data_IF_394268692205
#
_entry.id   IF_394268692205
#
_cell.length_a   1.000
_cell.length_b   1.000
_cell.length_c   1.000
_cell.angle_alpha   90.00
_cell.angle_beta   90.00
_cell.angle_gamma   90.00
#
_symmetry.space_group_name_H-M   'P 1'
#
loop_
_entity.id
_entity.type
_entity.pdbx_description
1 polymer ?
#
# COMPACT_ATOMS: atom_id res chain seq x y z
N UNK A 1 30.27 -53.56 4.12
CA UNK A 1 30.18 -52.47 4.93
C UNK A 1 30.43 -51.75 3.87
N UNK A 2 29.31 -50.47 3.43
CA UNK A 2 29.16 -49.78 2.11
C UNK A 2 29.59 -48.53 2.44
N UNK A 3 30.63 -48.05 2.41
CA UNK A 3 31.15 -46.35 2.75
C UNK A 3 30.17 -45.97 1.48
N UNK A 4 29.10 -44.97 2.15
CA UNK A 4 28.62 -44.09 1.61
C UNK A 4 29.87 -43.06 1.16
N UNK A 5 30.25 -42.60 -0.01
CA UNK A 5 31.32 -41.97 -0.60
C UNK A 5 30.22 -40.74 -0.93
N UNK A 6 30.34 -39.74 0.59
CA UNK A 6 29.88 -38.71 0.31
C UNK A 6 30.63 -37.43 -0.64
N UNK A 7 29.68 -37.67 -1.70
CA UNK A 7 30.12 -36.88 -2.75
C UNK A 7 29.72 -34.98 -2.65
N UNK A 8 31.35 -35.06 -2.16
CA UNK A 8 31.42 -33.41 -2.53
C UNK A 8 30.70 -32.89 -3.33
N UNK A 9 30.02 -32.20 -2.86
CA UNK A 9 29.33 -31.49 -3.49
C UNK A 9 30.17 -30.31 -4.35
N UNK A 10 30.98 -29.85 -5.12
CA UNK A 10 31.84 -29.34 -5.79
C UNK A 10 31.23 -27.52 -5.87
N UNK A 11 30.81 -26.78 -5.20
CA UNK A 11 30.43 -25.73 -5.28
C UNK A 11 30.89 -24.97 -6.32
N UNK A 12 32.08 -25.02 -6.46
CA UNK A 12 33.11 -24.14 -7.37
C UNK A 12 32.85 -24.57 -8.85
N UNK A 13 32.49 -26.18 -8.91
CA UNK A 13 31.89 -26.75 -10.23
C UNK A 13 30.69 -25.69 -10.72
N UNK A 14 29.75 -25.69 -9.74
CA UNK A 14 28.09 -25.46 -9.81
C UNK A 14 28.19 -24.02 -10.70
N UNK A 15 29.37 -23.48 -9.83
CA UNK A 15 29.57 -21.47 -9.55
C UNK A 15 29.90 -21.50 -11.18
N UNK A 16 30.85 -22.36 -11.52
CA UNK A 16 31.09 -22.26 -12.90
C UNK A 16 30.16 -22.55 -14.48
N UNK A 17 29.69 -23.85 -14.30
CA UNK A 17 28.38 -23.71 -15.11
C UNK A 17 27.41 -22.81 -15.02
N UNK A 18 27.20 -22.40 -13.91
CA UNK A 18 25.88 -20.85 -13.51
C UNK A 18 26.84 -19.55 -14.45
N UNK A 19 28.15 -19.63 -13.97
CA UNK A 19 28.74 -17.99 -14.90
C UNK A 19 28.77 -18.39 -16.86
N UNK A 20 28.67 -19.93 -17.05
CA UNK A 20 28.41 -19.84 -18.66
C UNK A 20 27.00 -20.11 -19.17
N UNK A 21 26.03 -20.30 -18.35
CA UNK A 21 24.71 -20.58 -18.19
C UNK A 21 24.45 -18.93 -18.37
N UNK A 22 24.47 -18.27 -17.36
CA UNK A 22 24.35 -16.66 -17.45
C UNK A 22 24.55 -16.07 -18.60
N UNK A 23 25.71 -16.65 -19.60
CA UNK A 23 26.51 -15.04 -20.47
C UNK A 23 25.50 -16.28 -21.65
N UNK A 24 24.87 -16.98 -21.86
CA UNK A 24 24.23 -17.77 -23.01
C UNK A 24 23.13 -17.43 -22.88
N UNK A 25 22.54 -17.46 -21.40
CA UNK A 25 20.85 -16.88 -21.25
C UNK A 25 20.63 -15.18 -21.08
N UNK A 26 21.58 -14.53 -20.98
CA UNK A 26 21.12 -13.28 -20.79
C UNK A 26 20.37 -12.67 -21.64
N UNK A 27 19.95 -12.78 -22.33
CA UNK A 27 18.62 -12.60 -23.65
C UNK A 27 17.20 -12.67 -22.91
N UNK A 28 17.19 -14.01 -22.14
CA UNK A 28 16.33 -14.60 -21.45
C UNK A 28 15.76 -13.45 -20.20
N UNK A 29 17.21 -12.96 -19.69
CA UNK A 29 17.05 -12.06 -18.63
C UNK A 29 16.51 -10.56 -19.16
N UNK A 30 16.46 -10.03 -20.28
CA UNK A 30 16.31 -9.03 -20.98
C UNK A 30 14.55 -9.41 -21.37
N UNK A 31 14.33 -10.26 -21.58
CA UNK A 31 12.63 -10.88 -22.20
C UNK A 31 11.70 -10.67 -21.21
N UNK A 32 12.43 -11.55 -19.94
CA UNK A 32 11.82 -11.54 -18.16
C UNK A 32 11.48 -9.52 -17.74
N UNK A 33 12.83 -8.87 -18.00
CA UNK A 33 12.57 -7.48 -17.73
C UNK A 33 11.67 -6.82 -18.42
N UNK A 34 11.42 -7.10 -19.54
CA UNK A 34 10.34 -6.48 -20.54
C UNK A 34 9.11 -7.02 -20.34
N UNK A 35 9.05 -8.29 -20.13
CA UNK A 35 7.92 -8.75 -19.62
C UNK A 35 7.82 -8.16 -18.17
N UNK A 36 8.38 -7.82 -17.39
CA UNK A 36 7.91 -7.64 -15.66
C UNK A 36 7.40 -5.90 -16.19
N UNK A 37 8.25 -5.40 -16.63
CA UNK A 37 7.86 -3.64 -16.80
C UNK A 37 6.31 -3.51 -17.67
N UNK A 38 6.18 -4.77 -18.23
CA UNK A 38 4.84 -4.46 -19.32
C UNK A 38 3.82 -5.05 -18.10
N UNK A 39 3.95 -6.02 -17.15
CA UNK A 39 2.78 -6.16 -16.11
C UNK A 39 2.79 -5.03 -15.41
N UNK A 40 3.70 -4.80 -15.02
CA UNK A 40 3.64 -2.93 -14.58
C UNK A 40 3.25 -2.09 -14.95
N UNK A 41 3.12 -1.77 -15.95
CA UNK A 41 2.21 -0.90 -16.91
C UNK A 41 1.14 -1.03 -16.79
N UNK A 42 0.38 -2.04 -17.29
CA UNK A 42 -1.01 -2.80 -16.95
C UNK A 42 -1.48 -2.21 -15.71
N UNK A 43 -0.70 -2.79 -14.85
CA UNK A 43 -0.90 -2.95 -13.36
C UNK A 43 -1.77 -0.75 -13.02
N UNK A 44 -0.33 -0.24 -13.45
CA UNK A 44 -0.79 1.26 -13.25
C UNK A 44 -1.69 2.11 -14.32
N UNK A 45 -1.80 1.63 -15.54
CA UNK A 45 -2.84 2.09 -16.28
C UNK A 45 -4.15 1.25 -16.24
N UNK A 46 -4.31 0.09 -15.23
CA UNK A 46 -5.84 -0.74 -15.44
C UNK A 46 -6.21 -0.28 -13.99
N UNK A 47 -5.45 -0.15 -13.15
CA UNK A 47 -5.82 -0.57 -11.42
C UNK A 47 -5.72 0.27 -10.63
N UNK A 48 -4.92 1.10 -11.26
CA UNK A 48 -4.37 2.95 -10.69
C UNK A 48 -5.86 3.60 -10.63
N UNK A 49 -6.61 4.02 -9.45
CA UNK A 49 -7.60 5.36 -9.29
C UNK A 49 -6.56 6.40 -8.15
N UNK A 50 -6.79 7.18 -8.77
CA UNK A 50 -5.83 8.65 -7.17
C UNK A 50 -7.25 8.74 -6.67
N UNK A 51 -6.45 9.11 -5.64
CA UNK A 51 -7.38 9.28 -4.59
C UNK A 51 -7.17 10.43 -3.76
N UNK A 52 -7.75 11.42 -3.51
CA UNK A 52 -7.58 12.88 -2.94
C UNK A 52 -8.45 12.81 -1.42
N UNK A 53 -7.48 13.49 -1.11
CA UNK A 53 -7.69 13.37 0.36
C UNK A 53 -7.76 15.32 1.16
N UNK A 54 -9.25 15.72 1.38
CA UNK A 54 -9.02 17.03 2.42
C UNK A 54 -9.40 16.66 3.71
N UNK A 55 -8.66 17.09 4.79
CA UNK A 55 -9.13 17.45 5.68
C UNK A 55 -9.06 18.50 6.47
N UNK A 56 -10.39 18.65 7.73
CA UNK A 56 -10.48 19.77 8.77
C UNK A 56 -10.10 19.53 10.13
N UNK A 57 -9.55 20.51 10.38
CA UNK A 57 -9.97 20.30 12.11
C UNK A 57 -10.59 21.30 12.68
N UNK A 58 -10.58 20.82 13.86
CA UNK A 58 -11.75 21.72 14.93
C UNK A 58 -11.25 21.33 16.00
N UNK A 59 -12.17 22.45 16.94
CA UNK A 59 -12.17 22.06 18.22
C UNK A 59 -13.82 22.12 18.88
N UNK A 60 -14.11 20.82 19.49
CA UNK A 60 -15.56 20.49 19.89
C UNK A 60 -15.67 21.18 21.26
N UNK A 61 -16.62 22.39 21.08
CA UNK A 61 -16.87 23.08 22.53
C UNK A 61 -18.61 21.96 22.70
N UNK A 62 -18.57 21.23 23.86
CA UNK A 62 -20.05 21.44 24.46
C UNK A 62 -20.17 22.28 25.11
N UNK A 63 -21.22 22.80 24.93
CA UNK A 63 -22.06 23.73 25.83
C UNK A 63 -22.47 23.86 26.28
N UNK A 64 -22.19 23.66 27.60
CA UNK A 64 -22.42 23.27 29.03
C UNK A 64 -21.77 24.58 30.33
N UNK A 65 -22.45 25.57 30.18
CA UNK A 65 -22.30 26.91 31.34
C UNK A 65 -21.00 26.10 32.44
N UNK A 66 -19.98 27.18 32.38
CA UNK A 66 -18.71 27.06 32.37
C UNK A 66 -18.45 26.60 33.99
N UNK A 67 -19.61 25.85 35.09
CA UNK A 67 -19.52 25.79 36.16
C UNK A 67 -19.42 24.30 36.65
N UNK A 68 -18.93 23.60 36.09
CA UNK A 68 -18.62 22.10 36.12
C UNK A 68 -17.07 21.65 36.57
N UNK A 69 -17.01 21.14 37.67
CA UNK A 69 -15.73 20.16 38.37
C UNK A 69 -14.98 19.70 36.70
N UNK A 70 -13.21 19.93 37.15
CA UNK A 70 -12.38 19.39 36.33
C UNK A 70 -13.23 17.95 35.59
N UNK A 71 -13.35 17.07 37.11
CA UNK A 71 -14.03 15.57 36.27
C UNK A 71 -14.96 15.66 35.62
N UNK A 72 -15.87 16.32 35.75
CA UNK A 72 -17.45 16.56 34.55
C UNK A 72 -16.96 17.00 33.04
N UNK A 73 -16.01 18.12 33.13
CA UNK A 73 -15.31 18.36 31.80
C UNK A 73 -14.15 17.18 31.43
N UNK A 74 -13.60 16.09 32.21
CA UNK A 74 -13.12 14.84 31.45
C UNK A 74 -14.06 14.04 31.12
N UNK A 75 -14.99 13.78 31.64
CA UNK A 75 -15.71 12.53 31.29
C UNK A 75 -16.70 12.81 30.23
N UNK A 76 -16.92 13.98 29.77
CA UNK A 76 -17.40 14.79 28.38
C UNK A 76 -16.57 14.41 27.37
N UNK A 77 -15.42 14.61 27.78
CA UNK A 77 -14.36 14.70 26.35
C UNK A 77 -14.33 13.08 26.10
N UNK A 78 -13.78 12.42 27.21
CA UNK A 78 -14.07 10.56 26.68
C UNK A 78 -15.24 10.28 26.31
N UNK A 79 -16.02 10.86 26.76
CA UNK A 79 -17.49 10.56 25.52
C UNK A 79 -17.80 11.17 24.30
N UNK A 80 -17.32 12.46 23.81
CA UNK A 80 -16.78 13.34 22.49
C UNK A 80 -16.28 12.49 21.84
N UNK A 81 -14.91 12.15 22.50
CA UNK A 81 -13.49 11.23 21.91
C UNK A 81 -14.20 9.95 20.79
N UNK A 82 -15.21 9.05 21.95
CA UNK A 82 -15.80 8.30 21.20
C UNK A 82 -16.73 8.30 20.75
N UNK A 83 -17.44 9.19 20.98
CA UNK A 83 -18.59 9.73 20.17
C UNK A 83 -18.48 9.86 18.54
N UNK A 84 -17.53 11.13 18.37
CA UNK A 84 -17.21 12.02 17.38
C UNK A 84 -16.96 11.11 16.11
N UNK A 85 -15.96 10.58 16.06
CA UNK A 85 -15.71 9.39 14.87
C UNK A 85 -17.12 8.25 14.68
N UNK A 86 -17.45 7.77 15.89
CA UNK A 86 -19.04 7.34 15.59
C UNK A 86 -20.29 8.16 14.90
N UNK A 87 -20.32 9.27 15.03
CA UNK A 87 -21.24 9.97 14.40
C UNK A 87 -21.02 10.52 13.28
N UNK A 88 -19.35 10.80 12.46
CA UNK A 88 -19.32 10.85 11.21
C UNK A 88 -19.34 9.57 10.43
N UNK A 89 -19.10 8.61 11.17
CA UNK A 89 -19.30 7.06 10.42
C UNK A 89 -20.77 6.53 10.23
N UNK A 90 -21.83 7.52 10.99
CA UNK A 90 -23.18 6.71 10.92
C UNK A 90 -23.58 6.55 9.51
N UNK A 91 -23.89 6.14 8.76
CA UNK A 91 -25.44 5.63 8.13
C UNK A 91 -26.35 7.57 8.10
N UNK A 92 -26.70 7.62 9.37
CA UNK A 92 -27.24 8.72 9.27
C UNK A 92 -26.74 10.11 8.52
N UNK A 93 -25.97 10.11 9.23
CA UNK A 93 -24.66 11.45 8.44
C UNK A 93 -24.23 11.63 7.13
N UNK A 94 -24.80 10.04 6.95
CA UNK A 94 -23.87 10.17 5.05
C UNK A 94 -25.20 10.11 3.98
N UNK A 95 -26.40 9.93 4.90
CA UNK A 95 -27.45 9.87 3.77
C UNK A 95 -28.21 11.80 4.30
N UNK A 96 -27.52 12.58 5.22
CA UNK A 96 -27.34 13.70 5.15
C UNK A 96 -26.99 14.57 3.72
N UNK A 97 -25.62 14.07 4.05
CA UNK A 97 -24.38 14.24 2.98
C UNK A 97 -25.00 13.99 1.51
N UNK A 98 -25.62 12.99 1.75
CA UNK A 98 -25.80 12.64 0.14
C UNK A 98 -27.03 13.20 -0.50
N UNK A 99 -27.75 14.00 0.44
CA UNK A 99 -29.37 13.85 -0.08
C UNK A 99 -28.87 16.02 -0.26
N UNK A 100 -28.00 16.77 0.47
CA UNK A 100 -27.21 18.15 0.21
C UNK A 100 -26.70 18.05 -0.81
N UNK A 101 -25.69 16.71 -0.93
CA UNK A 101 -24.69 17.55 -2.47
C UNK A 101 -25.50 16.95 -3.95
N UNK A 102 -26.86 15.98 -3.67
CA UNK A 102 -27.53 14.84 -4.71
C UNK A 102 -26.62 13.85 -5.38
N UNK A 103 -26.19 13.12 -4.49
CA UNK A 103 -24.69 12.53 -5.22
C UNK A 103 -25.09 10.99 -4.27
N UNK A 104 -25.62 9.56 -4.44
CA UNK A 104 -26.02 8.83 -4.06
C UNK A 104 -25.59 7.44 -5.11
N UNK A 105 -24.45 6.72 -4.52
CA UNK A 105 -23.80 6.34 -2.98
C UNK A 105 -22.82 7.46 -3.18
N UNK A 106 -22.81 8.10 -1.77
CA UNK A 106 -21.31 8.96 -1.87
C UNK A 106 -20.13 8.73 -2.38
N UNK A 107 -19.64 9.53 -3.35
CA UNK A 107 -18.50 9.12 -3.62
C UNK A 107 -16.68 9.45 -3.29
N UNK A 108 -17.46 8.93 -2.03
CA UNK A 108 -15.96 8.99 -0.89
C UNK A 108 -15.76 8.38 0.27
N UNK A 109 -14.86 8.29 1.23
CA UNK A 109 -14.83 7.80 2.47
C UNK A 109 -14.28 8.68 3.17
N UNK A 110 -15.62 8.83 4.40
CA UNK A 110 -15.31 9.92 5.80
C UNK A 110 -14.91 9.16 6.60
N UNK A 111 -13.58 9.54 6.90
CA UNK A 111 -13.40 8.86 8.46
C UNK A 111 -12.35 10.02 9.24
N UNK A 112 -12.62 9.76 10.68
CA UNK A 112 -12.29 11.00 11.76
C UNK A 112 -11.08 10.69 12.43
N UNK A 113 -10.44 11.48 13.20
CA UNK A 113 -9.52 10.84 13.99
C UNK A 113 -9.34 11.93 15.26
N UNK A 114 -9.25 11.49 16.45
CA UNK A 114 -9.13 11.83 17.53
C UNK A 114 -7.39 12.18 18.04
N UNK A 115 -7.06 13.47 18.48
CA UNK A 115 -5.96 13.57 19.16
C UNK A 115 -6.05 12.96 20.76
N UNK A 116 -5.56 12.46 21.37
CA UNK A 116 -5.76 11.87 22.13
C UNK A 116 -5.21 13.02 23.28
N UNK A 117 -6.23 12.68 24.37
CA UNK A 117 -6.47 13.65 25.59
C UNK A 117 -6.71 15.28 24.96
N UNK A 118 -7.05 15.47 24.14
CA UNK A 118 -7.79 16.68 23.54
C UNK A 118 -8.98 16.84 23.07
N UNK A 119 -9.26 17.95 23.01
CA UNK A 119 -10.43 18.55 22.59
C UNK A 119 -10.50 18.65 20.67
N UNK A 120 -9.14 18.52 20.28
CA UNK A 120 -8.98 18.71 19.15
C UNK A 120 -9.25 16.84 18.05
N UNK A 121 -10.07 17.19 16.93
CA UNK A 121 -10.57 16.54 16.04
C UNK A 121 -10.21 16.40 14.67
N UNK A 122 -9.64 15.55 13.99
CA UNK A 122 -9.68 15.88 12.81
C UNK A 122 -10.52 15.47 11.46
N UNK A 123 -11.89 15.73 10.58
CA UNK A 123 -12.35 15.21 9.56
C UNK A 123 -11.80 14.94 8.61
N UNK A 124 -11.24 13.52 7.93
CA UNK A 124 -10.60 13.93 6.43
C UNK A 124 -11.67 13.36 5.66
N UNK A 125 -11.70 13.28 4.51
CA UNK A 125 -12.21 13.03 3.53
C UNK A 125 -11.64 12.76 2.34
N UNK A 126 -12.12 11.49 1.38
CA UNK A 126 -10.99 11.01 0.94
C UNK A 126 -11.66 9.91 -0.58
N UNK A 127 -11.47 11.33 -1.79
CA UNK A 127 -12.86 10.76 -2.80
C UNK A 127 -11.88 10.41 -4.34
N UNK A 128 -12.08 10.06 -5.21
CA UNK A 128 -11.63 10.00 -6.43
C UNK A 128 -11.67 11.60 -7.36
N UNK A 129 -12.39 12.36 -6.68
CA UNK A 129 -12.01 13.88 -7.56
C UNK A 129 -12.02 14.64 -6.38
N UNK A 130 -10.74 15.91 -6.48
CA UNK A 130 -10.90 16.65 -5.34
C UNK A 130 -11.49 17.26 -5.00
N UNK A 131 -12.62 18.00 -5.51
CA UNK A 131 -13.33 18.90 -5.76
C UNK A 131 -14.79 18.14 -4.63
N UNK A 132 -15.17 17.21 -5.19
CA UNK A 132 -15.98 16.21 -4.61
C UNK A 132 -15.41 15.94 -3.10
N UNK A 133 -14.06 15.63 -2.95
CA UNK A 133 -13.78 15.72 -1.71
C UNK A 133 -14.11 16.81 -0.83
N UNK A 134 -13.68 17.92 -1.48
CA UNK A 134 -14.15 19.26 -1.41
C UNK A 134 -15.96 19.70 -0.54
N UNK A 135 -16.37 19.42 -1.26
CA UNK A 135 -17.64 19.88 -1.60
C UNK A 135 -18.40 18.84 -0.13
N UNK A 136 -17.96 17.33 -0.23
CA UNK A 136 -18.63 16.25 1.12
C UNK A 136 -18.19 16.96 2.23
N UNK A 137 -16.47 17.33 2.54
CA UNK A 137 -16.16 17.87 3.65
C UNK A 137 -16.83 18.75 4.18
N UNK A 138 -17.26 20.30 3.14
CA UNK A 138 -18.25 21.15 3.73
C UNK A 138 -19.34 20.50 3.95
N UNK A 139 -20.27 20.08 3.14
CA UNK A 139 -21.29 19.49 3.57
C UNK A 139 -21.24 18.56 4.80
N UNK A 140 -20.35 17.48 5.42
CA UNK A 140 -20.19 17.28 6.68
C UNK A 140 -20.09 18.24 8.10
N UNK A 141 -19.11 19.13 7.52
CA UNK A 141 -18.98 20.31 8.27
C UNK A 141 -20.48 20.49 8.91
N UNK A 142 -21.16 21.39 7.92
CA UNK A 142 -22.24 22.09 7.81
C UNK A 142 -23.90 21.16 8.59
N UNK A 143 -23.72 19.71 8.42
CA UNK A 143 -24.34 18.98 8.77
C UNK A 143 -24.32 17.98 10.09
N UNK A 144 -22.90 18.17 10.38
CA UNK A 144 -22.24 17.87 11.61
C UNK A 144 -23.06 17.85 13.01
N UNK A 145 -23.50 19.05 13.58
CA UNK A 145 -23.96 19.74 14.82
C UNK A 145 -25.24 19.64 14.73
N UNK A 146 -26.27 19.37 13.33
CA UNK A 146 -27.52 19.08 13.49
C UNK A 146 -27.76 17.36 13.93
N UNK A 147 -26.80 16.48 13.61
CA UNK A 147 -26.98 15.31 14.08
C UNK A 147 -26.06 15.16 15.10
N UNK A 148 -24.99 15.75 15.73
CA UNK A 148 -24.71 15.42 17.22
C UNK A 148 -25.77 16.11 18.03
N UNK A 149 -26.51 17.05 18.32
CA UNK A 149 -27.36 17.47 18.62
C UNK A 149 -28.50 16.32 19.29
N UNK A 150 -28.67 15.65 18.33
CA UNK A 150 -29.51 14.56 18.80
C UNK A 150 -29.06 13.06 19.75
N UNK A 151 -27.41 12.98 19.80
CA UNK A 151 -26.52 12.80 20.72
C UNK A 151 -25.84 12.75 21.65
N UNK A 152 -25.37 13.94 21.72
CA UNK A 152 -24.63 14.81 22.43
C UNK A 152 -25.24 15.92 23.41
N UNK A 153 -25.76 16.47 22.31
CA UNK A 153 -26.76 17.63 22.84
C UNK A 153 -26.12 18.92 22.04
N UNK A 154 -25.94 20.07 22.70
CA UNK A 154 -25.59 21.42 21.48
C UNK A 154 -24.22 21.15 21.59
N UNK A 155 -23.82 20.88 20.57
CA UNK A 155 -22.30 21.35 20.24
C UNK A 155 -21.77 22.44 19.03
N UNK A 156 -20.46 23.07 19.85
CA UNK A 156 -20.44 24.10 18.77
C UNK A 156 -18.91 23.46 17.91
N UNK A 157 -18.56 23.67 16.47
CA UNK A 157 -16.99 23.27 16.30
C UNK A 157 -16.75 24.43 16.24
N UNK A 158 -15.64 24.60 16.61
CA UNK A 158 -14.55 25.85 16.14
C UNK A 158 -13.59 25.24 14.97
N UNK A 159 -13.78 25.77 13.85
CA UNK A 159 -12.91 25.05 12.67
C UNK A 159 -11.18 26.00 12.94
N UNK A 160 -10.38 25.21 13.34
CA UNK A 160 -8.71 25.71 13.78
C UNK A 160 -8.00 25.97 12.34
N UNK A 161 -8.26 24.73 11.14
CA UNK A 161 -7.86 24.16 10.11
C UNK A 161 -8.52 23.86 8.50
N UNK A 162 -8.32 24.49 7.88
CA UNK A 162 -8.79 23.63 6.21
C UNK A 162 -7.76 23.06 5.65
N UNK A 163 -7.62 22.35 4.89
CA UNK A 163 -6.86 22.03 3.84
C UNK A 163 -7.26 22.49 2.57
N UNK A 164 -6.76 23.19 2.03
CA UNK A 164 -7.34 23.64 0.29
C UNK A 164 -7.41 22.38 -0.58
N UNK A 165 -8.02 22.61 -1.80
CA UNK A 165 -8.30 20.95 -2.96
C UNK A 165 -7.00 20.86 -2.79
N UNK A 166 -6.28 19.72 -2.91
CA UNK A 166 -4.99 18.54 -3.03
C UNK A 166 -4.79 18.65 -4.39
N UNK A 167 -3.47 19.30 -4.95
CA UNK A 167 -3.22 19.33 -6.26
C UNK A 167 -2.40 17.80 -6.16
N UNK A 168 -2.58 16.49 -5.55
CA UNK A 168 -1.85 15.41 -5.88
C UNK A 168 -2.76 14.36 -4.60
N UNK A 169 -2.75 13.25 -5.10
CA UNK A 169 -3.17 12.34 -4.85
C UNK A 169 -2.50 11.78 -3.85
N UNK A 170 -3.10 11.14 -2.77
CA UNK A 170 -2.36 10.67 -1.91
C UNK A 170 -1.68 9.37 -1.46
N UNK A 171 -2.57 8.45 -2.58
CA UNK A 171 -2.47 7.28 -3.24
C UNK A 171 -1.09 7.51 -4.32
N UNK A 172 -0.35 8.43 -4.69
CA UNK A 172 0.72 8.22 -5.13
C UNK A 172 1.72 7.43 -5.57
N UNK A 173 1.65 6.73 -6.85
CA UNK A 173 2.17 5.64 -6.96
C UNK A 173 3.95 6.32 -7.19
N UNK A 174 4.68 5.96 -6.28
CA UNK A 174 6.57 5.99 -6.55
C UNK A 174 6.65 4.73 -7.21
N UNK A 175 6.79 5.90 -8.46
CA UNK A 175 7.44 5.10 -9.58
C UNK A 175 8.51 4.31 -9.65
N UNK A 176 9.67 4.88 -8.72
CA UNK A 176 10.31 4.95 -8.80
C UNK A 176 10.90 3.16 -8.02
N UNK A 177 9.76 3.26 -6.69
CA UNK A 177 10.03 2.21 -6.38
C UNK A 177 9.25 1.00 -6.66
N UNK A 178 8.18 0.84 -7.78
CA UNK A 178 7.55 0.05 -8.80
C UNK A 178 8.62 -0.62 -9.88
N UNK A 179 9.40 0.33 -9.96
CA UNK A 179 10.87 0.00 -11.16
C UNK A 179 11.41 -0.75 -10.25
N UNK A 180 11.86 -0.59 -9.22
CA UNK A 180 12.93 -0.96 -8.50
C UNK A 180 12.32 -2.51 -7.80
N UNK A 181 10.99 -2.38 -7.25
CA UNK A 181 10.36 -3.97 -7.17
C UNK A 181 10.38 -4.94 -8.34
N UNK A 182 9.95 -4.29 -9.57
CA UNK A 182 9.86 -4.81 -11.12
C UNK A 182 11.53 -5.52 -11.32
N UNK A 183 12.43 -4.73 -10.89
CA UNK A 183 13.66 -5.05 -11.46
C UNK A 183 14.54 -6.18 -10.34
N UNK A 184 13.95 -6.04 -9.09
CA UNK A 184 14.59 -7.04 -8.01
C UNK A 184 13.08 -8.38 -8.53
N UNK A 185 12.27 -8.73 -8.74
CA UNK A 185 11.57 -9.39 -9.10
C UNK A 185 11.72 -10.02 -10.37
N UNK A 186 12.42 -9.68 -11.75
CA UNK A 186 12.92 -10.05 -12.69
C UNK A 186 14.41 -10.89 -12.33
N UNK A 187 15.03 -9.84 -11.73
CA UNK A 187 16.27 -10.87 -11.54
C UNK A 187 15.87 -12.09 -10.38
N UNK A 188 15.13 -12.33 -9.70
CA UNK A 188 14.93 -13.31 -8.78
C UNK A 188 14.37 -14.84 -9.71
N UNK A 189 13.34 -14.50 -10.33
CA UNK A 189 12.73 -15.39 -11.48
C UNK A 189 14.12 -15.47 -12.43
N UNK A 190 14.76 -14.91 -12.88
CA UNK A 190 15.73 -15.08 -13.76
C UNK A 190 16.54 -16.20 -13.08
N UNK A 191 17.27 -15.97 -11.96
CA UNK A 191 17.92 -16.70 -11.02
C UNK A 191 17.31 -18.14 -11.06
N UNK A 192 15.96 -18.11 -10.20
CA UNK A 192 14.97 -19.33 -10.44
C UNK A 192 15.10 -20.38 -11.63
N UNK A 193 15.13 -19.43 -12.68
CA UNK A 193 15.41 -20.13 -14.23
C UNK A 193 16.18 -21.05 -14.63
N UNK A 194 17.42 -20.22 -14.16
CA UNK A 194 19.12 -20.76 -14.20
C UNK A 194 18.74 -21.66 -13.35
N UNK A 195 18.80 -21.42 -12.45
CA UNK A 195 18.56 -22.70 -10.89
C UNK A 195 18.43 -24.07 -11.41
N UNK A 196 16.87 -23.69 -12.05
CA UNK A 196 16.29 -24.87 -12.91
C UNK A 196 16.56 -25.26 -14.14
N UNK A 197 17.27 -24.30 -15.16
CA UNK A 197 17.77 -24.98 -16.39
C UNK A 197 19.48 -25.94 -15.77
N UNK A 198 20.09 -25.57 -14.68
CA UNK A 198 21.82 -25.83 -14.41
C UNK A 198 21.28 -27.27 -13.64
N UNK A 199 20.25 -27.55 -12.61
CA UNK A 199 19.51 -28.69 -12.33
C UNK A 199 18.94 -29.65 -13.87
N UNK A 200 18.17 -29.31 -14.41
CA UNK A 200 17.65 -30.07 -15.85
C UNK A 200 18.87 -30.40 -16.73
N UNK A 201 19.44 -29.60 -16.60
CA UNK A 201 20.55 -29.89 -17.88
C UNK A 201 22.03 -30.67 -17.40
N UNK A 202 21.83 -31.99 -17.91
CA UNK A 202 22.82 -32.83 -17.61
C UNK A 202 23.93 -32.91 -18.80
N UNK A 203 23.58 -31.74 -20.21
CA UNK A 203 24.80 -31.51 -20.71
C UNK A 203 25.87 -31.65 -20.28
N UNK A 204 27.16 -32.36 -20.65
CA UNK A 204 28.72 -32.12 -21.14
C UNK A 204 28.81 -31.12 -21.64
N UNK A 205 29.53 -30.36 -20.79
CA UNK A 205 29.83 -28.77 -21.32
C UNK A 205 31.25 -28.59 -21.71
N UNK A 206 32.01 -29.63 -20.91
CA UNK A 206 33.48 -29.58 -21.38
C UNK A 206 34.30 -30.51 -21.22
N UNK A 207 35.20 -30.83 -21.04
CA UNK A 207 36.23 -32.26 -21.08
C UNK A 207 36.21 -32.49 -19.36
N UNK A 208 36.25 -32.01 -18.41
CA UNK A 208 36.27 -32.01 -17.27
C UNK A 208 34.81 -32.52 -16.24
N UNK A 209 33.37 -32.11 -17.18
CA UNK A 209 32.25 -33.01 -17.46
C UNK A 209 32.42 -34.10 -17.61
N UNK A 210 33.02 -34.80 -18.72
CA UNK A 210 33.55 -36.14 -19.36
C UNK A 210 33.86 -36.75 -18.12
N UNK A 211 35.08 -36.49 -17.34
CA UNK A 211 35.81 -36.98 -16.39
C UNK A 211 35.05 -37.07 -15.38
N UNK A 212 34.37 -36.45 -14.80
CA UNK A 212 33.24 -36.44 -14.01
C UNK A 212 31.84 -37.44 -13.92
N UNK A 213 31.37 -37.32 -14.46
CA UNK A 213 30.25 -37.48 -14.97
C UNK A 213 30.04 -39.28 -15.48
N UNK A 214 31.34 -39.31 -16.48
CA UNK A 214 31.21 -40.91 -17.22
C UNK A 214 32.72 -41.82 -16.82
N UNK A 215 33.35 -41.29 -16.11
CA UNK A 215 35.15 -41.78 -15.55
C UNK A 215 35.19 -41.91 -17.07
N UNK A 216 35.62 -41.58 -18.17
CA UNK A 216 36.17 -41.96 -19.65
C UNK A 216 37.30 -40.99 -19.70
N UNK A 217 38.45 -41.15 -19.99
CA UNK A 217 39.46 -40.47 -20.15
C UNK A 217 39.04 -39.80 -21.65
N UNK A 218 39.30 -38.44 -21.59
CA UNK A 218 39.75 -38.05 -22.91
C UNK A 218 40.68 -38.57 -24.17
N UNK A 219 40.68 -38.75 -24.99
CA UNK A 219 41.61 -39.47 -25.88
C UNK A 219 41.95 -37.98 -27.08
N UNK A 220 41.24 -37.28 -27.07
CA UNK A 220 41.79 -36.09 -27.91
C UNK A 220 40.85 -34.81 -27.60
N UNK A 221 41.26 -33.88 -27.48
CA UNK A 221 40.26 -32.19 -27.52
C UNK A 221 40.88 -31.66 -28.68
N UNK A 222 40.18 -31.47 -29.90
CA UNK A 222 40.10 -30.49 -30.81
C UNK A 222 40.08 -28.87 -30.83
#
# INVERSE_FOLDING_TARGET
>A
MNEIKKEKIDLFYYLSQFGRMLKRTWWLFIFLSVLAFGILSVKIHWFYTPRYAVSASFSVNSGGNACYSDYAASVTLDQLNATFPYILESGALKKIVCEDIGIDPLPGTITASVLDSTNLFQISVTSDDPQTAKTILTSVIENYPTVAKYIIGDTTLHMLDQSDVPSEPVNRISIREEITAGLFFSIFLYILILSFLVWSNHTVLGEEDLKQDINIRCLASI
#
